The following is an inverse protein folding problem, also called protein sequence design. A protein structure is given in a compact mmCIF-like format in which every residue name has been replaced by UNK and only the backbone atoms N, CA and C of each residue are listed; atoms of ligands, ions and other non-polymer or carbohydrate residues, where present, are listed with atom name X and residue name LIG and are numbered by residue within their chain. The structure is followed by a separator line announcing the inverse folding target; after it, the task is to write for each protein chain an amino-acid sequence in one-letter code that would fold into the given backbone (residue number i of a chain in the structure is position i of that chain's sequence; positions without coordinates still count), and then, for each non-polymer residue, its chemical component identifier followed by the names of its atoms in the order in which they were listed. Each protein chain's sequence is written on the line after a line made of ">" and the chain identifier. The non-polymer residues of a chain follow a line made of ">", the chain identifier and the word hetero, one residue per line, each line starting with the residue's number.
data_IF_737529928090
#
_entry.id   IF_737529928090
#
_cell.length_a   1.000
_cell.length_b   1.000
_cell.length_c   1.000
_cell.angle_alpha   90.00
_cell.angle_beta   90.00
_cell.angle_gamma   90.00
#
_symmetry.space_group_name_H-M   'P 1'
#
loop_
_entity.id
_entity.type
_entity.pdbx_description
1 polymer ?
#
# COMPACT_ATOMS: atom_id res chain seq x y z
N UNK A 1 11.32 7.21 -19.64
CA UNK A 1 11.88 7.50 -18.02
C UNK A 1 10.75 6.36 -18.16
N UNK A 2 10.54 5.76 -16.78
CA UNK A 2 9.30 5.53 -16.01
C UNK A 2 8.92 6.26 -14.68
N UNK A 3 8.04 6.69 -14.76
CA UNK A 3 7.57 7.61 -13.37
C UNK A 3 6.81 6.98 -11.73
N UNK A 4 6.47 6.89 -10.71
CA UNK A 4 5.47 6.55 -10.46
C UNK A 4 5.25 7.17 -8.71
N UNK A 5 4.53 7.07 -8.51
CA UNK A 5 4.21 7.87 -7.33
C UNK A 5 3.88 6.82 -5.70
N UNK A 6 4.07 7.42 -4.52
CA UNK A 6 4.49 6.81 -3.57
C UNK A 6 4.13 6.53 -2.63
N UNK A 7 3.09 6.13 -1.55
CA UNK A 7 1.93 6.52 -0.71
C UNK A 7 2.40 6.51 0.72
N UNK A 8 2.96 6.83 1.67
CA UNK A 8 3.14 6.67 2.83
C UNK A 8 2.04 7.00 3.76
N UNK A 9 1.21 7.37 3.52
CA UNK A 9 -0.32 7.63 4.08
C UNK A 9 0.04 8.36 5.59
N UNK A 10 0.69 9.60 5.33
CA UNK A 10 1.33 10.38 6.69
C UNK A 10 0.15 11.01 6.89
N UNK A 11 -0.07 11.10 8.67
CA UNK A 11 -1.05 11.73 8.73
C UNK A 11 -0.37 12.57 10.33
N UNK A 12 0.09 14.01 10.14
CA UNK A 12 0.65 14.47 11.87
C UNK A 12 -0.31 14.82 12.41
N UNK A 13 -0.56 14.47 13.60
CA UNK A 13 -0.97 15.13 14.53
C UNK A 13 -0.97 16.95 14.71
N UNK A 14 -2.49 17.52 15.65
CA UNK A 14 -3.81 16.76 15.89
C UNK A 14 -4.83 15.98 14.57
N UNK A 15 -4.73 14.82 14.63
CA UNK A 15 -6.05 14.48 13.63
C UNK A 15 -7.37 13.81 14.01
N UNK A 16 -7.98 13.66 13.38
CA UNK A 16 -9.51 12.75 13.44
C UNK A 16 -9.83 11.89 12.60
N UNK A 17 -10.78 11.10 12.97
CA UNK A 17 -11.56 9.32 12.23
C UNK A 17 -11.64 10.53 10.61
N UNK A 18 -12.23 11.33 10.82
CA UNK A 18 -12.48 12.24 8.87
C UNK A 18 -11.28 12.14 8.50
N UNK A 19 -10.41 12.60 9.19
CA UNK A 19 -9.10 13.01 8.27
C UNK A 19 -8.70 11.86 8.07
N UNK A 20 -8.31 10.75 8.85
CA UNK A 20 -8.18 9.51 7.99
C UNK A 20 -8.85 8.86 6.98
N UNK A 21 -10.25 8.81 7.52
CA UNK A 21 -11.16 8.89 6.39
C UNK A 21 -10.60 9.57 4.73
N UNK A 22 -10.45 11.02 4.83
CA UNK A 22 -9.66 11.34 3.36
C UNK A 22 -8.66 11.52 3.16
N UNK A 23 -7.52 10.86 3.94
CA UNK A 23 -6.18 10.85 3.58
C UNK A 23 -6.35 9.31 2.93
N UNK A 24 -7.14 8.44 2.79
CA UNK A 24 -7.33 6.97 2.09
C UNK A 24 -8.23 7.20 0.53
N UNK A 25 -9.31 8.28 1.15
CA UNK A 25 -9.91 8.91 -0.50
C UNK A 25 -9.09 9.54 -1.09
N UNK A 26 -8.75 10.75 -1.06
CA UNK A 26 -7.76 11.44 -1.50
C UNK A 26 -6.36 10.70 -2.32
N UNK A 27 -5.86 9.42 -1.36
CA UNK A 27 -4.83 9.09 -2.01
C UNK A 27 -5.50 7.94 -3.61
N UNK A 28 -6.85 7.65 -3.30
CA UNK A 28 -7.35 6.62 -4.51
C UNK A 28 -7.57 7.57 -5.98
N UNK A 29 -8.15 9.00 -5.31
CA UNK A 29 -8.37 9.67 -6.11
C UNK A 29 -7.06 10.15 -7.15
N UNK A 30 -5.90 10.50 -6.22
CA UNK A 30 -4.85 10.59 -6.54
C UNK A 30 -3.70 9.45 -7.55
N UNK A 31 -3.95 8.42 -7.24
CA UNK A 31 -4.31 7.14 -8.20
C UNK A 31 -4.61 7.18 -9.27
N UNK A 32 -5.60 7.47 -9.18
CA UNK A 32 -7.04 7.29 -10.43
C UNK A 32 -6.78 8.47 -11.15
N UNK A 33 -6.28 9.79 -10.82
CA UNK A 33 -5.75 10.89 -11.96
C UNK A 33 -3.97 10.43 -12.17
N UNK A 34 -3.23 9.81 -11.43
CA UNK A 34 -2.05 9.43 -12.13
C UNK A 34 -2.06 8.21 -13.03
N UNK A 35 -2.99 7.44 -13.16
CA UNK A 35 -3.16 6.44 -14.48
C UNK A 35 -3.85 7.16 -15.39
N UNK A 36 -4.67 8.63 -15.19
CA UNK A 36 -5.17 9.01 -16.21
C UNK A 36 -4.00 10.25 -17.04
N UNK A 37 -3.18 10.43 -16.26
CA UNK A 37 -2.16 11.42 -16.81
C UNK A 37 -0.63 10.46 -17.07
N UNK A 38 -0.85 8.92 -17.50
CA UNK A 38 0.18 8.10 -17.67
C UNK A 38 1.04 8.03 -16.90
N UNK A 39 1.07 8.31 -15.90
CA UNK A 39 2.53 7.55 -14.33
C UNK A 39 2.52 6.00 -14.74
N UNK A 40 3.15 5.52 -14.81
CA UNK A 40 3.81 4.20 -14.71
C UNK A 40 3.65 3.49 -13.70
N UNK A 41 3.83 4.25 -12.42
CA UNK A 41 3.47 2.88 -11.26
C UNK A 41 3.12 3.69 -9.86
N UNK A 42 1.97 3.15 -9.16
CA UNK A 42 1.47 3.40 -7.80
C UNK A 42 2.11 2.47 -6.71
N UNK A 43 2.96 3.13 -5.42
CA UNK A 43 3.45 2.19 -4.98
C UNK A 43 2.75 2.51 -3.56
N UNK A 44 2.75 0.93 -2.50
CA UNK A 44 2.03 1.82 -1.09
C UNK A 44 3.24 1.00 -0.15
N UNK A 45 2.92 1.55 0.70
CA UNK A 45 3.86 1.13 1.80
C UNK A 45 3.00 0.40 2.46
N UNK A 46 4.15 -0.71 3.66
CA UNK A 46 2.90 -1.94 4.67
C UNK A 46 3.80 -0.83 5.85
N UNK A 47 3.20 -0.66 6.72
CA UNK A 47 3.31 0.26 8.01
C UNK A 47 2.54 0.12 9.31
N UNK A 48 2.63 -0.58 10.48
CA UNK A 48 1.83 -0.96 11.44
C UNK A 48 2.10 -0.43 12.40
N UNK A 49 1.09 0.73 13.65
CA UNK A 49 1.58 1.06 14.79
C UNK A 49 1.95 2.65 14.89
N UNK A 50 2.53 2.92 13.53
CA UNK A 50 2.67 4.21 13.46
C UNK A 50 1.84 5.28 12.88
N UNK A 51 1.44 5.79 14.15
CA UNK A 51 -0.09 6.66 14.11
C UNK A 51 0.09 7.89 13.23
N UNK A 52 1.34 8.63 13.61
CA UNK A 52 1.70 9.70 12.28
C UNK A 52 2.60 9.50 11.15
N UNK A 53 3.83 8.77 10.99
CA UNK A 53 3.99 8.16 10.13
C UNK A 53 3.45 7.44 8.87
N UNK A 54 2.69 7.09 9.14
CA UNK A 54 1.76 5.81 7.87
C UNK A 54 0.43 4.91 8.84
N UNK A 55 -0.50 5.49 7.82
CA UNK A 55 -1.46 4.98 7.96
C UNK A 55 -1.77 3.73 7.29
N UNK A 56 -0.98 3.05 6.50
CA UNK A 56 -1.15 2.03 5.72
C UNK A 56 -0.91 0.84 6.00
N UNK A 57 -1.50 0.27 7.15
CA UNK A 57 -1.85 -0.89 7.26
C UNK A 57 -1.92 -2.07 6.45
N UNK A 58 -2.55 -1.84 5.34
CA UNK A 58 -3.35 -2.75 4.54
C UNK A 58 -3.25 -2.33 2.91
N UNK A 59 -1.70 -2.49 2.73
CA UNK A 59 -1.58 -2.03 1.43
C UNK A 59 -2.13 -2.51 -0.04
N UNK A 60 -2.73 -3.79 0.49
CA UNK A 60 -3.54 -4.60 -0.37
C UNK A 60 -4.85 -4.62 -0.84
N UNK A 61 -5.89 -3.77 0.52
CA UNK A 61 -6.48 -3.20 0.44
C UNK A 61 -6.79 -2.05 -0.48
N UNK A 62 -6.07 -0.92 -0.25
CA UNK A 62 -5.99 0.43 -0.82
C UNK A 62 -5.38 -0.12 -2.64
N UNK A 63 -4.27 -0.81 -2.99
CA UNK A 63 -4.26 -1.82 -4.20
C UNK A 63 -5.34 -2.55 -5.02
N UNK A 64 -6.40 -2.69 -4.08
CA UNK A 64 -7.44 -3.73 -4.83
C UNK A 64 -8.15 -2.66 -5.07
N UNK A 65 -8.45 -1.46 -3.82
CA UNK A 65 -9.32 -0.39 -4.88
C UNK A 65 -9.17 0.39 -5.70
N UNK A 66 -7.77 0.66 -5.96
CA UNK A 66 -6.97 1.85 -6.24
C UNK A 66 -7.38 0.91 -7.87
N UNK A 67 -6.93 -0.88 -8.19
CA UNK A 67 -7.29 -1.36 -9.18
C UNK A 67 -8.64 -1.32 -10.02
N UNK A 68 -9.98 -1.11 -9.50
CA UNK A 68 -10.97 -1.03 -9.77
C UNK A 68 -11.17 -0.16 -10.40
N UNK A 69 -10.29 1.21 -9.70
CA UNK A 69 -10.30 2.60 -10.48
C UNK A 69 -9.70 2.75 -11.73
N UNK A 70 -8.70 1.78 -12.04
CA UNK A 70 -7.16 2.46 -12.65
C UNK A 70 -7.81 1.29 -14.25
N UNK A 71 -6.62 1.46 -14.97
CA UNK A 71 -6.72 0.48 -16.34
C UNK A 71 -5.26 0.42 -16.46
N UNK A 72 -4.05 1.02 -16.48
CA UNK A 72 -3.15 1.30 -16.71
C UNK A 72 -1.78 1.34 -15.44
N UNK A 73 -2.14 2.08 -14.88
CA UNK A 73 -0.70 2.68 -14.00
C UNK A 73 -0.58 0.96 -13.29
N UNK A 74 0.68 0.47 -13.10
CA UNK A 74 0.96 -0.51 -12.38
C UNK A 74 0.87 -0.45 -10.96
N UNK A 75 0.48 -1.38 -9.92
CA UNK A 75 0.23 -1.51 -8.11
C UNK A 75 0.74 -2.14 -7.94
N UNK A 76 1.68 -1.45 -6.65
CA UNK A 76 2.71 -2.52 -5.90
C UNK A 76 2.81 -1.89 -4.42
N UNK A 77 3.33 -2.89 -4.12
CA UNK A 77 3.82 -3.17 -2.61
C UNK A 77 5.20 -2.49 -2.61
N UNK A 78 5.00 -1.19 -1.82
CA UNK A 78 6.93 -0.73 -1.61
C UNK A 78 6.95 -0.44 -0.25
N UNK A 79 7.12 -1.26 0.35
CA UNK A 79 7.50 -2.45 0.24
C UNK A 79 6.09 -3.44 0.94
N UNK A 80 6.04 -4.80 0.50
CA UNK A 80 5.20 -5.94 1.43
C UNK A 80 6.48 -6.21 2.73
N UNK A 81 5.94 -6.83 3.73
CA UNK A 81 7.25 -6.98 4.74
C UNK A 81 6.94 -8.34 4.83
N UNK A 82 8.22 -9.06 5.15
CA UNK A 82 8.72 -10.74 4.72
C UNK A 82 8.32 -11.35 6.62
N UNK A 83 8.38 -10.95 7.16
CA UNK A 83 8.20 -11.28 8.81
C UNK A 83 6.86 -12.09 8.76
N UNK A 84 7.34 -13.38 8.86
CA UNK A 84 6.04 -14.88 8.74
C UNK A 84 5.47 -14.82 9.56
N UNK A 85 5.42 -13.89 11.01
CA UNK A 85 4.65 -13.83 12.27
C UNK A 85 3.79 -13.14 11.35
N UNK A 86 3.59 -12.19 10.87
CA UNK A 86 2.29 -11.38 10.37
C UNK A 86 2.13 -10.95 9.27
N UNK A 87 2.49 -11.74 7.95
CA UNK A 87 2.90 -12.04 6.87
C UNK A 87 4.00 -13.09 6.24
N UNK A 88 2.67 -14.02 5.98
CA UNK A 88 2.76 -15.81 6.12
C UNK A 88 3.09 -15.68 4.65
N UNK A 89 4.50 -16.24 3.85
CA UNK A 89 4.81 -16.62 2.91
C UNK A 89 3.97 -16.98 1.54
N UNK A 90 2.87 -17.77 2.41
CA UNK A 90 1.69 -18.11 1.44
C UNK A 90 0.46 -17.05 1.50
N UNK A 91 0.25 -16.43 2.40
CA UNK A 91 -0.44 -15.69 2.24
C UNK A 91 -0.54 -14.41 1.63
N UNK A 92 0.96 -13.89 1.51
CA UNK A 92 1.67 -12.86 0.50
C UNK A 92 1.90 -13.33 -1.04
N UNK A 93 1.87 -14.55 -0.90
CA UNK A 93 1.70 -15.03 -3.04
C UNK A 93 -0.36 -15.15 -2.75
N UNK A 94 -0.77 -15.47 -2.52
CA UNK A 94 -1.95 -15.69 -2.81
C UNK A 94 -2.75 -14.18 -2.34
N UNK A 95 -2.58 -12.99 -1.86
CA UNK A 95 -2.50 -11.65 -1.95
C UNK A 95 -2.03 -11.24 -2.65
N UNK A 96 -1.46 -11.01 -3.50
CA UNK A 96 -0.31 -10.77 -4.56
C UNK A 96 -1.14 -11.05 -5.91
N UNK A 97 -1.43 -12.90 -5.65
CA UNK A 97 -2.27 -13.18 -6.81
C UNK A 97 -3.25 -12.78 -7.59
N UNK A 98 -4.07 -12.44 -6.27
CA UNK A 98 -5.64 -12.13 -6.49
C UNK A 98 -5.37 -10.70 -6.47
N UNK A 99 -4.28 -9.65 -6.65
CA UNK A 99 -4.09 -7.72 -6.54
C UNK A 99 -3.90 -8.52 -8.67
N UNK A 100 -3.30 -9.53 -8.50
CA UNK A 100 -2.76 -9.53 -10.26
C UNK A 100 -4.21 -9.82 -11.17
N UNK A 101 -5.02 -10.59 -10.53
CA UNK A 101 -6.29 -11.11 -11.02
C UNK A 101 -7.46 -10.14 -11.19
N UNK A 102 -7.04 -9.38 -10.43
CA UNK A 102 -8.31 -7.98 -10.27
C UNK A 102 -8.00 -7.03 -10.85
N UNK A 103 -6.66 -6.39 -11.07
CA UNK A 103 -6.13 -5.72 -11.82
C UNK A 103 -5.83 -5.62 -13.51
N UNK A 104 -5.91 -7.11 -13.71
CA UNK A 104 -5.64 -7.72 -14.95
C UNK A 104 -4.21 -7.80 -15.67
N UNK A 105 -2.86 -7.82 -14.52
CA UNK A 105 -1.75 -8.20 -14.64
C UNK A 105 -0.79 -7.06 -14.48
N UNK A 106 -1.62 -5.99 -13.87
CA UNK A 106 -0.80 -4.53 -12.72
C UNK A 106 -0.01 -4.87 -11.94
N UNK A 107 -0.22 -5.95 -11.35
CA UNK A 107 0.32 -6.24 -9.47
C UNK A 107 2.26 -6.03 -9.89
N UNK A 108 2.39 -5.32 -8.87
CA UNK A 108 3.94 -5.34 -8.93
C UNK A 108 4.07 -5.79 -7.31
N UNK A 109 5.45 -6.42 -7.04
CA UNK A 109 5.73 -6.88 -5.35
C UNK A 109 6.99 -6.54 -5.52
N UNK A 110 7.37 -5.33 -4.42
CA UNK A 110 8.22 -5.22 -3.70
C UNK A 110 8.44 -6.00 -2.25
N UNK A 111 9.53 -6.12 -1.58
CA UNK A 111 9.30 -7.42 -0.73
C UNK A 111 10.54 -6.17 0.07
N UNK A 112 10.47 -6.65 1.48
CA UNK A 112 11.55 -5.95 2.26
C UNK A 112 11.36 -6.41 3.72
N UNK A 113 11.99 -6.71 4.79
CA UNK A 113 12.52 -6.81 6.19
C UNK A 113 12.17 -5.76 6.85
N UNK A 114 10.95 -6.14 7.80
CA UNK A 114 10.84 -4.26 8.38
C UNK A 114 11.49 -4.45 9.51
N UNK A 115 11.72 -3.41 10.26
CA UNK A 115 12.87 -3.36 11.06
C UNK A 115 12.56 -2.29 12.34
N UNK A 116 11.63 -1.83 12.45
CA UNK A 116 10.78 -1.29 13.14
C UNK A 116 10.46 -1.57 14.83
N UNK A 117 11.10 -1.06 15.22
CA UNK A 117 11.15 -1.67 16.65
C UNK A 117 9.61 -1.58 17.48
N UNK A 118 8.78 -1.03 16.75
CA UNK A 118 7.54 -0.45 17.45
C UNK A 118 6.68 -1.78 16.99
N UNK A 119 6.76 -1.47 15.25
CA UNK A 119 5.89 -2.79 14.64
C UNK A 119 6.16 -4.33 15.25
N UNK A 120 7.54 -4.90 15.71
CA UNK A 120 8.16 -5.71 15.95
C UNK A 120 7.25 -6.23 17.26
N UNK A 121 7.52 -5.03 18.00
CA UNK A 121 7.03 -5.34 19.63
C UNK A 121 5.34 -5.26 19.39
N UNK A 122 4.65 -4.63 18.16
CA UNK A 122 2.87 -4.74 17.80
C UNK A 122 2.68 -5.96 18.16
N UNK A 123 3.50 -7.20 17.24
CA UNK A 123 3.19 -8.50 17.02
C UNK A 123 4.06 -9.42 17.59
N UNK A 124 4.14 -8.90 18.90
CA UNK A 124 5.08 -9.45 19.55
C UNK A 124 6.61 -10.77 19.17
N UNK A 125 7.11 -9.77 18.35
CA UNK A 125 8.71 -10.38 17.66
C UNK A 125 9.37 -9.65 18.21
#
# INVERSE_FOLDING_TARGET
>A
MRFGVFYELQLPKPWTEEDEHRLVHEALDQIELADKLGIDYAWAVEHHFLDEYSHCSSPESLLAAAAGRTKNIKLGHGIRQVIPEYNHPSRSAETVSMLDLISNGRAQLGIGEGATRMELHGFNI
#
